data_IF_042227561012
#
_entry.id   IF_042227561012
#
_cell.length_a   1.000
_cell.length_b   1.000
_cell.length_c   1.000
_cell.angle_alpha   90.00
_cell.angle_beta   90.00
_cell.angle_gamma   90.00
#
_symmetry.space_group_name_H-M   'P 1'
#
loop_
_entity.id
_entity.type
_entity.pdbx_description
1 polymer ?
#
# COMPACT_ATOMS: atom_id res chain seq x y z
N UNK A 1 5.39 -19.65 4.43
CA UNK A 1 4.81 -18.17 4.71
C UNK A 1 4.99 -18.22 6.43
N UNK A 2 4.29 -19.03 7.03
CA UNK A 2 3.99 -19.54 8.33
C UNK A 2 5.59 -19.45 9.28
N UNK A 3 6.13 -20.14 8.52
CA UNK A 3 7.63 -21.17 9.36
C UNK A 3 8.19 -19.08 9.17
N UNK A 4 8.46 -18.92 8.12
CA UNK A 4 9.18 -17.37 7.93
C UNK A 4 8.63 -16.32 8.86
N UNK A 5 7.47 -16.18 9.31
CA UNK A 5 6.49 -15.05 9.92
C UNK A 5 7.25 -15.12 11.56
N UNK A 6 7.14 -16.68 11.88
CA UNK A 6 7.79 -17.01 13.13
C UNK A 6 9.27 -17.02 13.46
N UNK A 7 10.28 -17.16 12.46
CA UNK A 7 11.45 -16.67 12.21
C UNK A 7 11.64 -15.15 12.69
N UNK A 8 10.97 -14.27 11.75
CA UNK A 8 11.21 -12.59 11.86
C UNK A 8 10.46 -11.98 12.88
N UNK A 9 8.84 -12.84 13.73
CA UNK A 9 8.61 -12.03 14.46
C UNK A 9 9.60 -13.05 15.68
N UNK A 10 10.12 -13.90 15.61
CA UNK A 10 11.41 -14.15 16.96
C UNK A 10 12.33 -13.00 16.84
N UNK A 11 13.49 -13.17 15.49
CA UNK A 11 13.93 -12.17 15.09
C UNK A 11 14.05 -10.61 15.95
N UNK A 12 12.58 -9.94 15.53
CA UNK A 12 12.03 -8.60 16.00
C UNK A 12 12.07 -8.71 17.54
N UNK A 13 11.69 -9.74 18.18
CA UNK A 13 11.47 -9.62 19.53
C UNK A 13 13.08 -10.00 20.50
N UNK A 14 13.88 -10.83 20.06
CA UNK A 14 15.72 -11.72 20.33
C UNK A 14 16.61 -9.87 20.37
N UNK A 15 16.14 -9.09 18.81
CA UNK A 15 17.48 -8.23 18.51
C UNK A 15 16.29 -6.61 19.62
N UNK A 16 17.34 -6.73 20.62
CA UNK A 16 17.14 -5.40 21.79
C UNK A 16 17.67 -4.18 20.64
N UNK A 17 17.07 -3.91 19.39
CA UNK A 17 16.94 -3.20 18.64
C UNK A 17 16.15 -3.57 17.37
N UNK A 18 15.33 -2.69 16.84
CA UNK A 18 14.15 -2.99 16.34
C UNK A 18 15.11 -2.27 15.01
N UNK A 19 14.77 -3.32 13.93
CA UNK A 19 15.50 -3.58 12.42
C UNK A 19 13.95 -3.51 11.72
N UNK A 20 14.17 -2.03 10.90
CA UNK A 20 12.80 -1.62 10.07
C UNK A 20 12.83 -2.33 9.03
N UNK A 21 13.98 -2.73 8.29
CA UNK A 21 14.02 -3.85 7.35
C UNK A 21 13.23 -5.46 7.57
N UNK A 22 13.84 -5.75 8.43
CA UNK A 22 12.92 -6.89 9.29
C UNK A 22 11.55 -6.70 9.20
N UNK A 23 11.11 -5.51 10.17
CA UNK A 23 9.42 -5.18 10.53
C UNK A 23 8.47 -5.08 8.69
N UNK A 24 9.25 -4.23 7.67
CA UNK A 24 8.88 -4.29 6.87
C UNK A 24 8.80 -5.64 5.58
N UNK A 25 10.27 -6.15 5.75
CA UNK A 25 9.72 -7.55 5.40
C UNK A 25 8.43 -8.35 6.17
N UNK A 26 8.36 -8.27 7.82
CA UNK A 26 6.90 -8.98 7.85
C UNK A 26 6.08 -8.43 7.81
N UNK A 27 5.64 -7.42 7.50
CA UNK A 27 4.79 -6.33 7.00
C UNK A 27 3.93 -7.12 5.35
N UNK A 28 5.11 -7.29 4.57
CA UNK A 28 5.37 -8.09 3.25
C UNK A 28 4.18 -9.24 3.26
N UNK A 29 5.27 -9.84 4.16
CA UNK A 29 4.35 -11.02 4.50
C UNK A 29 2.89 -11.25 5.26
N UNK A 30 2.73 -10.58 6.37
CA UNK A 30 1.32 -10.43 6.58
C UNK A 30 0.33 -9.71 5.83
N UNK A 31 0.61 -9.13 4.55
CA UNK A 31 -0.21 -8.91 3.58
C UNK A 31 -0.55 -9.99 2.54
N UNK A 32 0.49 -10.82 2.24
CA UNK A 32 0.43 -11.93 1.46
C UNK A 32 0.44 -12.98 1.66
N UNK A 33 0.37 -13.56 3.61
CA UNK A 33 -0.36 -14.80 3.48
C UNK A 33 -1.50 -15.09 3.29
N UNK A 34 -1.87 -16.48 4.17
CA UNK A 34 -3.51 -16.48 3.64
C UNK A 34 -3.65 -17.54 4.94
N UNK A 35 -4.83 -17.18 5.75
CA UNK A 35 -5.59 -15.68 5.64
C UNK A 35 -4.96 -14.41 5.82
N UNK A 36 -5.12 -13.49 5.23
CA UNK A 36 -4.50 -11.90 5.27
C UNK A 36 -3.86 -11.40 6.83
N UNK A 37 -3.50 -10.97 7.30
CA UNK A 37 -3.26 -10.38 8.92
C UNK A 37 -3.32 -8.88 8.78
N UNK A 38 -3.76 -8.01 8.25
CA UNK A 38 -3.79 -6.70 8.24
C UNK A 38 -3.48 -5.97 9.34
N UNK A 39 -4.46 -6.62 10.69
CA UNK A 39 -4.41 -6.18 11.67
C UNK A 39 -3.17 -6.01 12.36
N UNK A 40 -2.17 -7.30 12.11
CA UNK A 40 -0.83 -7.40 12.45
C UNK A 40 -0.02 -6.78 11.70
N UNK A 41 0.01 -6.52 10.81
CA UNK A 41 0.79 -5.66 9.89
C UNK A 41 0.82 -3.85 10.29
N UNK A 42 -0.65 -3.73 10.23
CA UNK A 42 -0.85 -1.89 11.02
C UNK A 42 -0.54 -2.00 12.19
N UNK A 43 -0.77 -2.69 13.48
CA UNK A 43 -0.17 -2.79 14.38
C UNK A 43 1.66 -2.80 14.69
N UNK A 44 2.31 -3.78 13.76
CA UNK A 44 3.92 -3.66 13.40
C UNK A 44 4.46 -2.19 13.24
N UNK A 45 3.51 -1.46 11.91
CA UNK A 45 3.95 -0.22 11.51
C UNK A 45 3.72 1.01 12.43
N UNK A 46 2.84 0.53 13.34
CA UNK A 46 2.57 1.52 14.86
C UNK A 46 3.68 1.41 15.64
N UNK A 47 3.95 0.50 16.08
CA UNK A 47 5.26 0.31 16.64
C UNK A 47 6.49 0.31 16.56
N UNK A 48 6.83 0.66 15.05
CA UNK A 48 7.98 1.12 14.37
C UNK A 48 7.96 2.92 14.76
N UNK A 49 6.56 3.14 14.34
CA UNK A 49 5.98 5.29 14.33
C UNK A 49 6.50 5.08 15.84
N UNK A 50 6.12 4.08 16.86
CA UNK A 50 6.34 4.82 18.33
C UNK A 50 7.48 4.66 18.58
N UNK A 51 8.89 4.36 17.66
CA UNK A 51 9.99 4.07 18.51
C UNK A 51 10.75 5.69 18.27
N UNK A 52 11.36 6.34 19.53
CA UNK A 52 12.52 7.60 19.47
C UNK A 52 12.71 7.65 17.93
N UNK A 53 12.82 8.49 17.11
CA UNK A 53 13.43 8.52 16.02
C UNK A 53 13.05 8.18 15.01
N UNK A 54 12.04 7.37 15.09
CA UNK A 54 11.16 6.19 13.97
C UNK A 54 9.88 6.89 13.46
N UNK A 55 9.25 8.34 14.85
CA UNK A 55 8.07 8.61 14.79
C UNK A 55 7.56 9.45 13.05
N UNK A 56 8.26 9.81 12.78
CA UNK A 56 8.47 10.93 11.22
C UNK A 56 9.17 9.73 9.99
N UNK A 57 9.24 8.65 10.46
CA UNK A 57 9.77 7.85 9.74
C UNK A 57 8.66 7.95 7.70
N UNK A 58 9.32 8.30 6.65
CA UNK A 58 8.18 8.52 5.22
C UNK A 58 7.78 7.19 5.40
N UNK A 59 9.22 6.12 4.93
CA UNK A 59 8.78 5.14 4.34
C UNK A 59 7.80 4.17 5.56
N UNK A 60 7.60 4.29 6.47
CA UNK A 60 6.66 3.26 7.74
C UNK A 60 5.31 4.27 7.27
N UNK A 61 5.06 4.66 7.24
CA UNK A 61 4.17 5.60 6.67
C UNK A 61 3.63 5.50 5.83
N UNK A 62 4.16 5.44 4.34
CA UNK A 62 4.12 4.97 3.29
C UNK A 62 3.51 3.39 3.47
N UNK A 63 4.13 2.60 3.85
CA UNK A 63 3.82 1.21 4.04
C UNK A 63 2.41 0.52 4.63
N UNK A 64 2.08 1.75 5.33
CA UNK A 64 0.95 1.86 6.35
C UNK A 64 -0.21 2.25 5.12
N UNK A 65 0.11 3.43 4.75
CA UNK A 65 -1.21 3.73 3.51
C UNK A 65 -1.20 2.79 2.63
N UNK A 66 -0.33 2.04 2.17
CA UNK A 66 -0.55 0.96 1.05
C UNK A 66 -1.10 -0.39 1.87
N UNK A 67 -1.08 -0.39 3.16
CA UNK A 67 -1.81 -1.52 4.00
C UNK A 67 -3.46 -0.94 4.03
N UNK A 68 -3.87 -0.04 4.45
CA UNK A 68 -4.67 0.46 4.67
C UNK A 68 -5.41 0.94 2.95
N UNK A 69 -5.03 1.22 1.69
CA UNK A 69 -5.32 1.03 0.67
C UNK A 69 -5.58 -0.57 0.48
N UNK A 70 -4.48 -1.26 0.96
CA UNK A 70 -4.51 -2.70 0.67
C UNK A 70 -6.08 -3.53 1.17
N UNK A 71 -6.68 -3.00 2.07
CA UNK A 71 -7.88 -3.64 2.68
C UNK A 71 -8.79 -2.40 2.31
N UNK A 72 -9.22 -1.65 1.61
CA UNK A 72 -10.05 -1.04 0.96
C UNK A 72 -10.46 0.44 2.56
N UNK A 73 -9.46 0.96 3.10
CA UNK A 73 -9.12 1.60 4.25
C UNK A 73 -8.53 3.16 3.50
N UNK A 74 -9.26 3.16 2.11
CA UNK A 74 -9.46 4.62 0.84
C UNK A 74 -9.03 5.88 2.09
N UNK A 75 -9.92 6.46 2.73
CA UNK A 75 -9.56 7.79 4.23
C UNK A 75 -8.29 7.66 4.90
N UNK A 76 -8.22 6.37 5.64
CA UNK A 76 -7.37 6.35 6.30
C UNK A 76 -5.49 6.24 5.64
N UNK A 77 -5.67 5.57 4.28
CA UNK A 77 -4.45 5.67 3.16
C UNK A 77 -4.28 6.97 3.17
N UNK A 78 -4.97 7.76 2.58
CA UNK A 78 -5.36 9.92 2.02
C UNK A 78 -4.70 10.20 3.11
N UNK A 79 -5.01 9.76 4.38
CA UNK A 79 -4.58 10.79 5.48
C UNK A 79 -2.87 10.25 5.73
N UNK A 80 -2.73 8.81 6.11
CA UNK A 80 -1.30 8.85 5.95
C UNK A 80 -0.27 9.46 4.58
N UNK A 81 -0.44 9.65 3.71
CA UNK A 81 -0.50 9.69 2.61
C UNK A 81 -0.04 11.26 3.01
N UNK A 82 -1.19 12.37 3.12
CA UNK A 82 -1.21 13.74 3.20
C UNK A 82 0.13 14.02 4.62
N UNK A 83 0.01 13.13 5.71
CA UNK A 83 1.19 12.95 6.39
C UNK A 83 2.72 13.35 5.94
N UNK A 84 2.58 12.35 5.17
CA UNK A 84 3.84 12.34 4.25
C UNK A 84 4.75 13.46 3.38
N UNK A 85 3.13 13.88 2.63
CA UNK A 85 3.52 15.36 1.44
C UNK A 85 3.82 16.54 2.59
N UNK A 86 3.08 16.28 4.26
CA UNK A 86 3.35 17.58 5.24
C UNK A 86 5.15 17.20 5.55
N UNK A 87 5.87 15.99 5.42
CA UNK A 87 6.80 16.12 6.15
C UNK A 87 8.20 16.29 4.61
N UNK A 88 7.67 15.93 3.32
CA UNK A 88 7.91 16.02 2.32
C UNK A 88 7.20 16.30 0.99
N UNK A 89 6.88 17.00 0.95
CA UNK A 89 6.11 17.58 -0.15
C UNK A 89 6.20 17.18 -1.69
N UNK A 90 8.01 16.61 -1.84
CA UNK A 90 8.58 16.34 -3.14
C UNK A 90 8.61 14.73 -3.16
N UNK A 91 8.00 13.90 -2.38
CA UNK A 91 8.22 12.60 -1.99
C UNK A 91 7.16 12.10 -3.15
N UNK A 92 7.80 11.29 -4.01
CA UNK A 92 7.92 10.84 -5.38
C UNK A 92 6.53 9.82 -5.18
N UNK A 93 6.89 8.75 -4.34
CA UNK A 93 6.32 7.75 -3.81
C UNK A 93 4.69 8.14 -3.46
N UNK A 94 4.83 8.82 -2.43
CA UNK A 94 3.86 9.67 -1.86
C UNK A 94 2.92 10.58 -2.74
N UNK A 95 3.07 11.13 -3.93
CA UNK A 95 2.69 11.71 -4.89
C UNK A 95 2.18 10.55 -5.80
N UNK A 96 2.59 9.64 -6.25
CA UNK A 96 2.39 8.69 -6.97
C UNK A 96 1.33 7.95 -6.23
N UNK A 97 1.55 7.65 -4.99
CA UNK A 97 0.32 6.82 -3.98
C UNK A 97 -1.22 7.89 -4.42
N UNK A 98 -1.12 9.20 -3.92
CA UNK A 98 -2.09 9.64 -4.40
C UNK A 98 -2.92 9.92 -5.21
N UNK A 99 -2.15 9.84 -6.55
CA UNK A 99 -3.09 9.98 -7.82
C UNK A 99 -3.34 8.69 -7.86
N UNK A 100 -2.81 7.45 -7.83
CA UNK A 100 -3.62 6.54 -7.81
C UNK A 100 -4.36 6.24 -7.09
N UNK A 101 -4.46 6.91 -5.52
CA UNK A 101 -5.84 6.67 -5.18
C UNK A 101 -7.19 7.39 -5.52
N UNK A 102 -6.62 8.50 -5.96
CA UNK A 102 -7.41 9.37 -6.46
C UNK A 102 -8.27 8.81 -7.30
N UNK A 103 -7.60 8.19 -9.04
CA UNK A 103 -7.99 7.07 -10.03
C UNK A 103 -9.16 6.21 -9.46
N UNK A 104 -8.95 5.53 -7.96
CA UNK A 104 -9.76 4.46 -7.53
C UNK A 104 -10.82 5.18 -6.90
N UNK A 105 -11.00 6.69 -6.60
CA UNK A 105 -12.06 7.25 -5.68
C UNK A 105 -13.06 8.46 -6.75
N UNK A 106 -12.66 8.58 -7.78
CA UNK A 106 -12.71 9.48 -8.72
C UNK A 106 -13.71 8.68 -10.04
N UNK A 107 -13.66 7.32 -9.83
CA UNK A 107 -14.12 6.59 -11.24
C UNK A 107 -12.86 6.63 -12.05
N UNK A 108 -11.84 7.28 -12.06
CA UNK A 108 -11.13 7.92 -13.40
C UNK A 108 -10.49 6.59 -14.16
N UNK A 109 -11.39 6.45 -15.41
CA UNK A 109 -10.54 5.51 -16.42
C UNK A 109 -9.17 5.57 -17.09
N UNK A 110 -8.81 7.18 -16.72
CA UNK A 110 -7.30 7.20 -17.35
C UNK A 110 -6.80 7.23 -16.33
N UNK A 111 -5.19 6.94 -16.74
CA UNK A 111 -3.98 6.70 -15.85
C UNK A 111 -3.09 7.65 -16.24
N UNK A 112 -2.82 8.81 -15.39
CA UNK A 112 -2.29 9.67 -15.95
C UNK A 112 -0.95 9.24 -16.56
N UNK A 113 -0.18 10.03 -17.50
CA UNK A 113 1.26 9.38 -17.97
C UNK A 113 2.51 9.64 -16.72
N UNK A 114 2.44 10.24 -16.03
CA UNK A 114 3.45 10.52 -14.69
C UNK A 114 3.37 9.85 -13.70
N UNK A 115 2.17 8.66 -13.79
CA UNK A 115 1.56 7.82 -12.56
C UNK A 115 2.94 6.59 -13.12
N UNK A 116 3.86 6.01 -11.81
CA UNK A 116 4.46 4.70 -11.86
C UNK A 116 3.25 3.93 -11.65
N UNK A 117 3.38 2.70 -12.47
CA UNK A 117 2.49 1.77 -11.80
C UNK A 117 3.69 0.43 -11.76
N UNK A 118 3.76 0.34 -10.16
CA UNK A 118 3.87 -1.30 -10.03
C UNK A 118 3.02 -2.26 -10.09
N UNK A 119 3.84 -3.16 -10.07
CA UNK A 119 2.47 -4.74 -9.87
C UNK A 119 1.71 -4.42 -9.13
N UNK A 120 2.02 -4.23 -7.71
CA UNK A 120 1.25 -4.20 -6.54
C UNK A 120 -0.39 -2.75 -7.21
N UNK A 121 0.44 -1.46 -7.49
CA UNK A 121 -0.36 -0.71 -8.03
C UNK A 121 -1.43 -1.45 -9.32
N UNK A 122 -0.91 -1.97 -10.12
CA UNK A 122 -1.45 -2.12 -11.18
C UNK A 122 -2.89 -3.34 -10.56
N UNK A 123 -2.25 -4.31 -9.54
CA UNK A 123 -3.24 -5.13 -9.23
C UNK A 123 -4.41 -4.32 -8.54
N UNK A 124 -4.22 -3.33 -7.26
CA UNK A 124 -5.13 -2.84 -6.83
C UNK A 124 -6.04 -1.99 -8.32
N UNK A 125 -5.49 -1.61 -9.14
CA UNK A 125 -6.68 -1.19 -10.26
C UNK A 125 -7.37 -1.83 -11.31
N UNK A 126 -6.62 -3.37 -10.91
CA UNK A 126 -7.39 -4.44 -11.35
C UNK A 126 -9.12 -4.89 -10.58
N UNK A 127 -8.59 -4.89 -8.96
CA UNK A 127 -9.39 -4.67 -8.15
C UNK A 127 -10.87 -3.83 -8.27
N UNK A 128 -10.06 -3.07 -8.69
CA UNK A 128 -11.32 -1.74 -9.03
C UNK A 128 -12.17 -2.02 -10.49
N UNK A 129 -11.38 -2.69 -11.43
CA UNK A 129 -11.54 -3.24 -12.76
C UNK A 129 -13.08 -4.31 -12.13
N UNK A 130 -12.57 -5.20 -11.13
CA UNK A 130 -13.58 -6.27 -11.01
C UNK A 130 -15.11 -6.04 -10.24
N UNK A 131 -14.47 -4.52 -9.20
CA UNK A 131 -15.70 -4.00 -8.51
C UNK A 131 -16.74 -3.58 -9.77
N UNK A 132 -15.89 -2.56 -10.89
CA UNK A 132 -17.11 -2.23 -11.64
C UNK A 132 -17.70 -3.43 -12.65
N UNK A 133 -17.19 -4.15 -12.95
CA UNK A 133 -17.78 -5.47 -13.18
C UNK A 133 -18.73 -5.90 -12.49
N UNK A 134 -18.83 -6.25 -11.72
CA UNK A 134 -19.95 -6.53 -10.21
C UNK A 134 -21.05 -5.79 -9.97
N UNK A 135 -20.82 -4.04 -10.77
CA UNK A 135 -21.44 -3.67 -10.51
C UNK A 135 -22.64 -2.77 -11.46
N UNK A 136 -21.94 -3.66 -12.62
CA UNK A 136 -22.50 -3.57 -14.08
C UNK A 136 -22.01 -2.27 -15.35
N UNK A 137 -20.96 -1.51 -14.70
CA UNK A 137 -19.92 -1.09 -15.53
C UNK A 137 -19.01 -1.26 -16.11
N UNK A 138 -19.28 -2.43 -17.04
CA UNK A 138 -18.66 -3.32 -18.13
C UNK A 138 -17.53 -1.84 -18.43
N UNK A 139 -18.03 -1.44 -19.44
CA UNK A 139 -17.44 -0.33 -20.16
C UNK A 139 -16.41 0.62 -19.71
N UNK A 140 -16.46 1.11 -18.38
CA UNK A 140 -15.33 1.51 -17.48
C UNK A 140 -14.07 0.38 -17.12
N UNK A 141 -14.58 -0.36 -16.53
CA UNK A 141 -13.62 -2.04 -16.15
C UNK A 141 -13.18 -2.05 -17.29
N UNK A 142 -13.48 -2.06 -18.73
CA UNK A 142 -12.75 -2.29 -20.11
C UNK A 142 -12.00 -1.40 -20.64
N UNK A 143 -11.95 0.00 -20.51
CA UNK A 143 -11.65 1.01 -20.71
C UNK A 143 -9.77 0.97 -19.80
N UNK A 144 -10.44 0.95 -18.17
CA UNK A 144 -9.01 1.15 -17.40
C UNK A 144 -8.18 -0.35 -17.85
N UNK A 145 -8.67 -0.90 -17.77
CA UNK A 145 -8.07 -2.67 -17.89
C UNK A 145 -7.21 -2.58 -19.28
N UNK A 146 -7.92 -1.78 -20.49
CA UNK A 146 -6.94 -1.86 -21.92
C UNK A 146 -5.95 -0.83 -21.27
N UNK A 147 -5.88 0.63 -20.66
CA UNK A 147 -5.04 1.67 -19.80
C UNK A 147 -4.23 0.70 -19.42
N UNK A 148 -4.28 0.13 -18.18
CA UNK A 148 -2.95 -0.91 -17.82
C UNK A 148 -2.45 -1.45 -18.61
N UNK A 149 -3.17 -2.50 -19.44
CA UNK A 149 -2.44 -3.35 -20.61
C UNK A 149 -1.64 -2.43 -21.88
N UNK A 150 -2.13 -1.51 -22.15
CA UNK A 150 -1.19 -0.56 -22.93
C UNK A 150 0.39 -0.05 -21.87
N UNK A 151 0.20 0.31 -20.46
CA UNK A 151 1.25 0.81 -20.07
C UNK A 151 2.09 -0.46 -19.61
N UNK A 152 1.58 -1.57 -19.10
CA UNK A 152 2.49 -3.06 -18.84
C UNK A 152 3.92 -3.10 -19.74
N UNK A 153 5.15 -3.01 -18.99
CA UNK A 153 5.86 -3.40 -19.58
C UNK A 153 6.19 -4.63 -20.36
#
# INVERSE_FOLDING_TARGET
PDEAIRLLEKALEEIRGFDIQTASYLVSLYRTVTPARPGDALKLCRQIAAQPGLADNIEVRLLAARLEWDFGRQDQALALIDEVLRIDPGNADALNLRKLLQITQTDTVSIPADVTLTPEAAHRLLQQVAVWVADGQGAKALQLAENLYRRAP
#
